data_IF_071719375854
#
_entry.id   IF_071719375854
#
_cell.length_a   1.000
_cell.length_b   1.000
_cell.length_c   1.000
_cell.angle_alpha   90.00
_cell.angle_beta   90.00
_cell.angle_gamma   90.00
#
_symmetry.space_group_name_H-M   'P 1'
#
loop_
_entity.id
_entity.type
_entity.pdbx_description
1 polymer ?
#
# COMPACT_ATOMS: atom_id res chain seq x y z
N UNK A 1 2.91 65.32 -35.92
CA UNK A 1 3.36 66.08 -37.12
C UNK A 1 4.99 66.26 -37.68
N UNK A 2 4.79 65.04 -38.25
CA UNK A 2 6.35 65.12 -39.58
C UNK A 2 6.35 64.15 -40.28
N UNK A 3 6.18 64.00 -41.32
CA UNK A 3 6.01 63.75 -42.40
C UNK A 3 7.87 63.17 -43.16
N UNK A 4 8.00 62.27 -43.44
CA UNK A 4 9.39 61.76 -44.12
C UNK A 4 9.62 60.30 -44.82
N UNK A 5 9.11 59.59 -45.32
CA UNK A 5 9.25 59.46 -46.82
C UNK A 5 10.65 59.68 -47.13
N UNK A 6 11.30 58.64 -47.92
CA UNK A 6 12.02 58.60 -48.78
C UNK A 6 12.76 57.35 -49.19
N UNK A 7 12.42 56.54 -50.27
CA UNK A 7 13.51 55.88 -51.02
C UNK A 7 15.28 54.74 -50.40
N UNK A 8 15.71 53.70 -51.63
CA UNK A 8 14.88 53.56 -52.49
C UNK A 8 16.25 52.22 -52.67
N UNK A 9 16.65 51.21 -53.14
CA UNK A 9 17.34 50.45 -54.56
C UNK A 9 16.97 48.74 -54.06
N UNK A 10 16.54 48.14 -55.38
CA UNK A 10 16.59 47.17 -55.94
C UNK A 10 18.23 46.46 -56.37
N UNK A 11 17.77 44.94 -55.79
CA UNK A 11 18.85 44.12 -56.60
C UNK A 11 17.94 42.64 -56.79
N UNK A 12 17.66 42.54 -57.73
CA UNK A 12 16.67 41.08 -58.68
C UNK A 12 17.85 40.70 -58.28
N UNK A 13 18.11 39.10 -58.16
CA UNK A 13 18.53 37.81 -58.76
C UNK A 13 17.41 36.67 -59.42
N UNK A 14 17.38 36.35 -60.05
CA UNK A 14 17.03 34.97 -60.20
C UNK A 14 17.73 33.98 -59.70
N UNK A 15 17.47 32.79 -59.24
CA UNK A 15 17.85 31.79 -59.59
C UNK A 15 17.15 30.25 -59.21
N UNK A 16 17.14 29.49 -59.77
CA UNK A 16 16.07 28.32 -60.35
C UNK A 16 16.12 26.96 -59.88
N UNK A 17 15.06 26.52 -59.37
CA UNK A 17 15.51 24.62 -59.12
C UNK A 17 16.27 24.72 -58.34
N UNK A 18 15.46 23.70 -57.23
CA UNK A 18 14.90 22.68 -57.07
C UNK A 18 13.92 22.09 -55.58
N UNK A 19 13.31 21.53 -56.08
CA UNK A 19 11.96 21.16 -55.15
C UNK A 19 12.49 19.94 -54.83
N UNK A 20 12.84 20.28 -53.41
CA UNK A 20 13.25 19.19 -52.00
C UNK A 20 11.89 18.58 -51.77
N UNK A 21 11.36 17.54 -51.95
CA UNK A 21 10.27 16.79 -51.56
C UNK A 21 10.65 16.23 -50.46
N UNK A 22 10.75 17.02 -48.60
CA UNK A 22 10.90 16.59 -47.67
C UNK A 22 9.80 15.84 -47.19
N UNK A 23 10.04 14.47 -47.56
CA UNK A 23 8.79 13.04 -47.03
C UNK A 23 8.84 13.47 -45.93
N UNK A 24 8.18 14.14 -45.29
CA UNK A 24 7.88 14.49 -43.57
C UNK A 24 7.26 12.67 -43.17
N UNK A 25 8.15 11.78 -43.37
CA UNK A 25 7.68 10.30 -42.51
C UNK A 25 7.33 10.71 -40.84
N UNK A 26 5.87 10.12 -41.10
CA UNK A 26 5.51 9.82 -39.89
C UNK A 26 6.54 9.20 -38.41
N UNK A 27 6.66 9.69 -37.43
CA UNK A 27 7.28 9.37 -36.35
C UNK A 27 5.67 9.85 -35.45
N UNK A 28 4.93 9.33 -35.54
CA UNK A 28 3.86 9.36 -34.64
C UNK A 28 4.31 8.22 -33.81
N UNK A 29 5.51 9.18 -32.51
CA UNK A 29 5.53 8.34 -31.46
C UNK A 29 4.52 8.07 -30.50
N UNK A 30 3.87 6.89 -30.62
CA UNK A 30 3.51 5.89 -29.55
C UNK A 30 4.17 6.34 -28.42
N UNK A 31 3.58 6.91 -28.01
CA UNK A 31 3.56 7.27 -25.92
C UNK A 31 2.61 6.43 -26.14
N UNK A 32 3.27 5.24 -25.87
CA UNK A 32 2.52 4.07 -25.24
C UNK A 32 2.45 4.33 -23.64
N UNK A 33 0.70 4.01 -23.66
CA UNK A 33 1.02 4.89 -21.96
C UNK A 33 1.47 3.96 -20.92
N UNK A 34 2.71 5.04 -20.74
CA UNK A 34 3.77 3.93 -19.55
C UNK A 34 3.47 3.13 -18.97
N UNK A 35 2.86 3.57 -18.08
CA UNK A 35 2.13 2.80 -16.75
C UNK A 35 0.71 2.38 -16.98
N UNK A 36 0.33 1.40 -17.95
CA UNK A 36 -0.44 0.25 -17.98
C UNK A 36 -0.41 -0.50 -16.38
N UNK A 37 -2.17 -0.27 -15.94
CA UNK A 37 -1.81 -0.67 -14.85
C UNK A 37 -2.11 -2.33 -14.61
N UNK A 38 -1.33 -3.20 -14.12
CA UNK A 38 -1.27 -4.43 -14.68
C UNK A 38 -1.68 -5.36 -13.39
N UNK A 39 -2.73 -6.68 -13.93
CA UNK A 39 -3.46 -7.44 -12.95
C UNK A 39 -2.61 -8.44 -12.15
N UNK A 40 -2.47 -8.47 -10.85
CA UNK A 40 -1.75 -9.45 -10.20
C UNK A 40 -2.97 -10.53 -9.92
N UNK A 41 -3.04 -11.81 -10.01
CA UNK A 41 -4.47 -12.80 -9.44
C UNK A 41 -3.73 -13.24 -7.51
N UNK A 42 -4.34 -13.28 -7.43
CA UNK A 42 -4.18 -13.59 -6.11
C UNK A 42 -4.26 -15.18 -6.23
N UNK A 43 -3.67 -16.18 -5.35
CA UNK A 43 -3.24 -17.31 -5.42
C UNK A 43 -3.86 -18.37 -5.89
N UNK A 44 -4.93 -18.23 -4.55
CA UNK A 44 -5.80 -18.82 -4.20
C UNK A 44 -7.00 -18.62 -4.01
N UNK A 45 -7.86 -18.81 -4.46
CA UNK A 45 -9.36 -18.65 -3.73
C UNK A 45 -9.71 -18.86 -1.80
N UNK A 46 -10.63 -17.67 -1.06
CA UNK A 46 -10.60 -18.26 0.13
C UNK A 46 -11.77 -18.55 0.92
N UNK A 47 -11.88 -20.05 1.42
CA UNK A 47 -12.91 -20.06 1.92
C UNK A 47 -13.22 -19.87 3.52
N UNK A 48 -14.38 -19.50 3.57
CA UNK A 48 -14.44 -18.95 5.37
C UNK A 48 -15.83 -19.04 5.72
N UNK A 49 -16.08 -19.25 7.20
CA UNK A 49 -17.38 -19.73 7.95
C UNK A 49 -17.91 -21.25 8.04
N UNK A 50 -16.99 -21.64 7.79
CA UNK A 50 -17.38 -23.49 7.81
C UNK A 50 -17.12 -23.41 9.32
N UNK A 51 -18.12 -24.80 10.16
CA UNK A 51 -17.79 -24.64 11.67
C UNK A 51 -16.51 -25.39 11.88
N UNK A 52 -15.77 -25.61 12.50
CA UNK A 52 -14.61 -26.20 12.58
C UNK A 52 -14.95 -27.44 14.30
N UNK A 53 -14.06 -28.35 14.20
CA UNK A 53 -14.72 -29.27 15.53
C UNK A 53 -14.78 -28.73 16.58
N UNK A 54 -14.24 -27.77 17.42
CA UNK A 54 -14.99 -26.81 18.03
C UNK A 54 -15.87 -25.99 18.27
N UNK A 55 -16.80 -26.04 16.51
CA UNK A 55 -18.11 -24.85 16.82
C UNK A 55 -17.39 -23.70 16.46
N UNK A 56 -16.18 -23.39 16.47
CA UNK A 56 -15.93 -21.65 16.14
C UNK A 56 -16.15 -21.60 14.36
N UNK A 57 -15.99 -20.63 13.78
CA UNK A 57 -16.56 -20.72 12.15
C UNK A 57 -14.94 -20.40 11.39
N UNK A 58 -14.85 -20.86 10.69
CA UNK A 58 -13.25 -20.49 10.16
C UNK A 58 -12.76 -19.48 9.35
N UNK A 59 -11.86 -18.89 9.78
CA UNK A 59 -11.59 -17.50 8.83
C UNK A 59 -10.55 -17.47 8.27
N UNK A 60 -10.34 -17.18 6.82
CA UNK A 60 -9.21 -17.45 5.76
C UNK A 60 -8.27 -16.64 5.75
N UNK A 61 -6.75 -16.93 5.75
CA UNK A 61 -5.77 -15.29 5.48
C UNK A 61 -5.70 -15.60 4.01
N UNK A 62 -5.40 -14.83 3.25
CA UNK A 62 -4.34 -15.05 2.26
C UNK A 62 -2.86 -13.50 1.96
N UNK A 63 -2.14 -13.98 1.40
CA UNK A 63 -0.78 -13.14 1.57
C UNK A 63 -0.14 -12.77 -0.04
N UNK A 64 -0.31 -11.80 -0.32
CA UNK A 64 0.33 -11.67 -1.74
C UNK A 64 1.45 -10.56 -1.44
N UNK A 65 2.36 -11.42 -2.06
CA UNK A 65 4.06 -10.24 -2.14
C UNK A 65 3.82 -9.73 -3.26
N UNK A 66 4.19 -8.54 -3.33
CA UNK A 66 4.36 -7.77 -4.50
C UNK A 66 5.72 -7.97 -5.55
N UNK A 67 5.71 -8.25 -6.56
CA UNK A 67 7.03 -8.69 -7.00
C UNK A 67 8.01 -7.54 -7.55
N UNK A 68 8.74 -6.99 -6.31
CA UNK A 68 9.40 -5.58 -6.39
C UNK A 68 10.96 -6.02 -7.13
N UNK A 69 11.49 -5.43 -8.09
CA UNK A 69 12.67 -5.91 -8.53
C UNK A 69 13.57 -5.24 -7.84
N UNK A 70 14.92 -6.27 -7.33
CA UNK A 70 16.23 -5.68 -6.64
C UNK A 70 16.61 -4.27 -7.01
N UNK A 71 16.80 -3.81 -5.30
CA UNK A 71 17.16 -2.37 -5.53
C UNK A 71 18.66 -2.37 -6.31
N UNK A 72 18.98 -1.47 -7.33
CA UNK A 72 19.68 -1.20 -8.01
C UNK A 72 20.83 -0.27 -7.40
N UNK A 73 22.25 -0.35 -7.24
CA UNK A 73 23.29 0.70 -7.03
C UNK A 73 23.28 2.45 -7.54
N UNK A 74 22.32 2.42 -8.17
CA UNK A 74 21.96 3.60 -8.40
C UNK A 74 20.89 4.45 -7.54
N UNK A 75 19.95 3.62 -7.29
CA UNK A 75 18.60 3.29 -6.54
C UNK A 75 19.19 3.73 -5.20
N UNK A 76 19.78 3.05 -5.01
CA UNK A 76 20.70 2.80 -3.20
C UNK A 76 21.29 4.36 -3.01
N UNK A 77 22.01 4.72 -4.16
CA UNK A 77 22.48 6.03 -3.78
C UNK A 77 21.67 7.19 -3.66
N UNK A 78 20.44 6.54 -4.60
CA UNK A 78 19.54 8.14 -4.53
C UNK A 78 18.38 8.04 -3.35
N UNK A 79 18.52 7.20 -3.05
CA UNK A 79 17.43 6.40 -1.77
C UNK A 79 18.84 6.99 -0.36
N UNK A 80 19.91 6.45 -0.37
CA UNK A 80 21.04 7.45 0.62
C UNK A 80 20.90 8.62 0.66
N UNK A 81 21.01 9.35 -0.63
CA UNK A 81 21.02 10.44 -0.24
C UNK A 81 20.19 11.54 -0.02
N UNK A 82 18.60 10.91 -0.17
CA UNK A 82 17.52 11.48 0.43
C UNK A 82 17.44 11.40 2.03
N UNK A 83 17.96 10.05 2.44
CA UNK A 83 18.11 9.49 3.63
C UNK A 83 19.10 10.98 4.75
N UNK A 84 19.88 11.15 4.16
CA UNK A 84 21.18 12.24 4.45
C UNK A 84 20.23 13.97 4.26
N UNK A 85 19.67 13.64 3.15
CA UNK A 85 19.01 15.14 3.18
C UNK A 85 17.60 15.04 4.52
N UNK A 86 17.22 14.61 4.74
CA UNK A 86 15.64 14.45 5.44
C UNK A 86 16.17 13.89 6.95
N UNK A 87 17.50 13.13 6.96
CA UNK A 87 18.07 13.01 8.34
C UNK A 87 17.09 12.20 8.72
N UNK A 88 16.41 11.15 8.13
CA UNK A 88 15.66 9.71 8.45
C UNK A 88 16.05 8.68 7.14
N UNK A 89 15.74 7.45 8.23
CA UNK A 89 15.55 5.98 7.43
C UNK A 89 14.94 6.24 6.42
N UNK A 90 14.70 5.89 5.14
CA UNK A 90 14.20 5.76 3.53
C UNK A 90 13.78 4.81 2.97
N UNK A 91 12.43 4.08 2.77
CA UNK A 91 12.28 2.69 2.63
C UNK A 91 12.45 2.38 0.84
N UNK A 92 13.09 1.65 0.45
CA UNK A 92 13.28 1.32 -1.24
C UNK A 92 11.74 1.46 -1.87
N UNK A 93 11.27 1.15 -1.09
CA UNK A 93 9.42 1.17 -1.53
C UNK A 93 8.35 2.12 -0.88
N UNK A 94 8.22 2.87 -1.33
CA UNK A 94 8.08 4.80 -0.71
C UNK A 94 6.07 4.74 -1.27
N UNK A 95 5.70 5.67 -0.71
CA UNK A 95 4.26 5.91 -1.08
C UNK A 95 4.29 6.75 -2.72
N UNK A 96 3.36 6.72 -3.11
CA UNK A 96 3.44 7.26 -4.43
C UNK A 96 4.44 6.13 -5.68
N UNK A 97 5.58 5.31 -5.45
CA UNK A 97 5.84 4.17 -6.20
C UNK A 97 5.15 3.48 -6.78
N UNK A 98 4.32 3.28 -6.04
CA UNK A 98 3.07 2.31 -7.06
C UNK A 98 1.64 3.17 -6.63
N UNK A 99 0.58 2.87 -6.75
CA UNK A 99 -0.99 3.27 -7.23
C UNK A 99 -2.00 1.79 -7.21
N UNK A 100 -2.07 0.95 -5.55
CA UNK A 100 -2.35 0.00 -5.48
C UNK A 100 -4.53 -0.54 -5.45
N UNK A 101 -4.96 -1.30 -6.31
CA UNK A 101 -6.41 -1.34 -5.92
C UNK A 101 -6.54 -2.97 -5.97
N UNK A 102 -7.72 -3.10 -4.98
CA UNK A 102 -7.55 -4.31 -4.41
C UNK A 102 -9.18 -4.73 -5.24
N UNK A 103 -9.28 -5.81 -6.21
CA UNK A 103 -10.71 -6.03 -6.47
C UNK A 103 -11.00 -7.07 -5.83
N UNK A 104 -12.53 -7.01 -5.14
CA UNK A 104 -12.83 -8.56 -4.86
C UNK A 104 -14.31 -9.17 -5.10
N UNK A 105 -14.72 -10.36 -4.89
CA UNK A 105 -15.73 -10.86 -5.21
C UNK A 105 -15.77 -11.88 -3.86
N UNK A 106 -17.01 -11.44 -3.52
CA UNK A 106 -17.61 -12.72 -2.72
C UNK A 106 -19.13 -13.42 -3.12
N UNK A 107 -19.07 -14.70 -2.62
CA UNK A 107 -19.93 -15.54 -2.94
C UNK A 107 -20.30 -16.74 -1.72
N UNK A 108 -21.72 -16.17 -1.69
CA UNK A 108 -22.58 -17.14 -0.38
C UNK A 108 -22.38 -18.52 -1.20
N UNK A 109 -21.75 -19.42 -0.05
CA UNK A 109 -22.05 -20.68 -1.28
C UNK A 109 -23.57 -21.74 -0.22
N UNK A 110 -23.55 -20.87 1.23
CA UNK A 110 -24.80 -21.33 1.42
C UNK A 110 -26.55 -20.62 0.62
N UNK A 111 -27.37 -22.00 0.52
CA UNK A 111 -28.57 -21.52 -0.36
C UNK A 111 -29.51 -20.83 0.11
N UNK A 112 -29.91 -21.23 1.80
CA UNK A 112 -31.02 -21.01 2.57
C UNK A 112 -30.29 -19.80 3.83
N UNK A 113 -29.39 -19.28 3.95
CA UNK A 113 -28.91 -18.43 5.26
C UNK A 113 -28.59 -17.26 4.47
N UNK A 114 -28.89 -16.17 4.66
CA UNK A 114 -27.80 -14.55 4.73
C UNK A 114 -26.99 -14.95 5.59
N UNK A 115 -26.02 -14.27 4.99
CA UNK A 115 -24.64 -14.42 6.02
C UNK A 115 -23.85 -13.12 6.31
N UNK A 116 -23.56 -12.37 6.82
CA UNK A 116 -21.87 -11.95 6.67
C UNK A 116 -21.02 -12.17 6.76
N UNK A 117 -20.56 -11.39 5.77
CA UNK A 117 -18.91 -11.37 5.04
C UNK A 117 -18.15 -10.10 5.74
N UNK A 118 -17.27 -10.18 6.22
CA UNK A 118 -16.11 -9.12 6.25
C UNK A 118 -14.74 -9.17 5.70
N UNK A 119 -14.31 -7.89 4.86
CA UNK A 119 -12.92 -8.37 4.54
C UNK A 119 -12.15 -7.50 4.97
N UNK A 120 -10.77 -7.75 5.91
CA UNK A 120 -10.07 -7.13 6.68
C UNK A 120 -9.03 -6.94 5.65
N UNK A 121 -7.93 -6.13 5.07
CA UNK A 121 -7.24 -5.10 4.93
C UNK A 121 -5.51 -5.11 5.86
N UNK A 122 -4.83 -5.96 5.81
CA UNK A 122 -3.53 -5.51 6.06
C UNK A 122 -1.98 -5.31 5.72
N UNK A 123 -1.26 -5.66 5.71
CA UNK A 123 -0.05 -6.07 4.92
C UNK A 123 1.46 -6.02 5.76
N UNK A 124 2.00 -5.68 4.59
CA UNK A 124 3.87 -5.81 4.86
C UNK A 124 4.04 -4.31 4.15
N UNK A 125 4.90 -3.35 5.09
CA UNK A 125 6.00 -2.72 4.17
C UNK A 125 7.08 -3.30 4.36
N UNK A 126 8.29 -2.99 3.77
CA UNK A 126 9.82 -3.66 3.77
C UNK A 126 9.79 -3.62 5.13
N UNK A 127 9.93 -2.51 6.21
CA UNK A 127 10.24 -3.22 7.25
C UNK A 127 9.52 -3.42 8.63
N UNK A 128 7.95 -3.84 8.44
CA UNK A 128 7.40 -3.88 9.00
C UNK A 128 6.24 -4.38 8.91
N UNK A 129 5.74 -5.71 9.48
CA UNK A 129 4.33 -6.67 8.70
C UNK A 129 3.25 -6.37 9.98
N UNK A 130 2.25 -6.07 9.59
CA UNK A 130 0.92 -6.12 10.68
C UNK A 130 0.31 -7.54 10.87
N UNK A 131 0.08 -7.43 12.21
CA UNK A 131 -1.10 -8.84 12.61
C UNK A 131 -1.60 -8.51 13.75
N UNK A 132 -3.03 -7.94 13.65
CA UNK A 132 -3.83 -7.36 14.59
C UNK A 132 -3.81 -8.11 16.47
N UNK A 133 -3.94 -9.63 15.69
CA UNK A 133 -4.07 -10.63 16.68
C UNK A 133 -2.89 -10.81 17.29
N UNK A 134 -1.70 -10.06 16.98
CA UNK A 134 -0.52 -10.05 18.37
C UNK A 134 -0.64 -9.15 19.26
N UNK A 135 -1.33 -8.29 18.63
CA UNK A 135 -1.09 -6.72 19.62
C UNK A 135 -2.50 -6.58 20.69
N UNK A 136 -1.47 -7.07 21.82
CA UNK A 136 -2.61 -6.44 22.84
C UNK A 136 -2.05 -5.36 23.48
N UNK A 137 -3.22 -4.52 23.41
CA UNK A 137 -3.14 -3.22 24.19
C UNK A 137 -3.46 -2.60 25.40
N UNK A 138 -4.42 -3.80 26.19
CA UNK A 138 -4.49 -3.87 27.32
C UNK A 138 -4.96 -5.07 27.91
N UNK A 139 -3.71 -5.90 28.11
CA UNK A 139 -3.25 -7.32 28.76
C UNK A 139 -4.39 -7.58 29.87
N UNK A 140 -4.57 -6.81 30.47
CA UNK A 140 -5.42 -6.93 31.83
C UNK A 140 -7.14 -6.54 32.07
N UNK A 141 -6.92 -6.40 30.76
CA UNK A 141 -8.76 -6.20 30.38
C UNK A 141 -9.38 -7.06 28.98
N UNK A 142 -9.88 -7.80 30.04
CA UNK A 142 -10.67 -9.17 28.76
C UNK A 142 -11.92 -8.48 27.61
N UNK A 143 -12.51 -7.36 28.12
CA UNK A 143 -13.50 -6.56 27.69
C UNK A 143 -12.77 -5.56 26.63
N UNK A 144 -11.51 -5.30 26.61
CA UNK A 144 -10.68 -4.47 25.58
C UNK A 144 -11.30 -4.80 24.13
N UNK A 145 -11.67 -4.11 23.18
CA UNK A 145 -11.61 -4.17 21.90
C UNK A 145 -10.89 -5.03 20.82
N UNK A 146 -11.10 -5.92 20.31
CA UNK A 146 -9.45 -6.30 19.45
C UNK A 146 -9.09 -5.60 18.97
N UNK A 147 -7.75 -4.95 18.46
CA UNK A 147 -6.69 -4.50 17.63
C UNK A 147 -7.16 -4.76 16.27
N UNK A 148 -7.76 -2.87 15.62
CA UNK A 148 -8.52 -3.75 14.53
C UNK A 148 -7.28 -3.75 13.16
N UNK A 149 -7.86 -3.96 11.67
CA UNK A 149 -6.91 -4.53 11.16
C UNK A 149 -6.61 -2.66 10.24
N UNK A 150 -5.60 -2.64 9.31
CA UNK A 150 -5.31 -1.35 8.75
C UNK A 150 -6.31 -0.84 7.85
N UNK A 151 -7.30 -1.53 7.20
CA UNK A 151 -8.66 -0.63 6.48
C UNK A 151 -10.06 -2.37 6.26
N UNK A 152 -11.42 -1.59 6.16
CA UNK A 152 -12.23 -2.78 5.95
C UNK A 152 -12.97 -3.22 7.23
N UNK A 153 -13.05 -4.87 7.82
CA UNK A 153 -13.71 -5.30 8.55
C UNK A 153 -14.90 -4.91 8.64
N UNK A 154 -15.82 -4.25 7.62
CA UNK A 154 -17.15 -3.62 7.96
C UNK A 154 -17.98 -4.80 7.20
N UNK A 155 -18.81 -5.54 8.61
CA UNK A 155 -20.06 -6.44 7.87
C UNK A 155 -20.77 -5.87 6.57
N UNK A 156 -21.12 -7.11 6.16
CA UNK A 156 -21.62 -6.94 4.40
C UNK A 156 -22.97 -8.10 4.42
N UNK A 157 -23.88 -7.51 4.26
CA UNK A 157 -25.09 -8.84 4.05
C UNK A 157 -24.66 -9.24 2.70
N UNK A 158 -24.71 -10.96 2.75
CA UNK A 158 -24.55 -11.65 1.39
C UNK A 158 -25.76 -12.53 1.14
N UNK A 159 -26.85 -12.27 0.81
CA UNK A 159 -27.70 -12.89 0.25
C UNK A 159 -27.84 -14.52 0.26
N UNK A 160 -28.34 -15.56 0.24
CA UNK A 160 -28.17 -16.90 0.15
C UNK A 160 -28.01 -16.67 -1.62
N UNK A 161 -26.65 -17.84 -1.57
CA UNK A 161 -26.45 -17.93 -2.97
C UNK A 161 -25.90 -16.84 -4.30
N UNK A 162 -25.58 -15.62 -3.40
CA UNK A 162 -25.55 -14.50 -3.91
C UNK A 162 -24.22 -14.45 -4.09
N UNK A 163 -23.46 -13.55 -5.02
CA UNK A 163 -22.16 -12.59 -5.58
C UNK A 163 -22.71 -10.82 -5.12
N UNK A 164 -21.37 -10.77 -4.63
CA UNK A 164 -21.17 -9.11 -3.99
C UNK A 164 -19.72 -8.94 -4.68
N UNK A 165 -19.42 -7.87 -5.57
CA UNK A 165 -17.83 -7.65 -5.51
C UNK A 165 -17.98 -6.04 -4.79
N UNK A 166 -16.69 -5.57 -4.94
CA UNK A 166 -16.46 -4.46 -4.68
C UNK A 166 -15.02 -4.45 -4.24
N UNK A 167 -14.40 -3.21 -4.07
CA UNK A 167 -13.01 -2.12 -4.49
C UNK A 167 -12.42 -2.29 -2.76
N UNK A 168 -11.27 -2.35 -2.69
CA UNK A 168 -10.32 -1.04 -1.92
C UNK A 168 -9.38 0.20 -2.96
N UNK A 169 -10.12 0.69 -2.70
CA UNK A 169 -9.29 1.55 -4.04
C UNK A 169 -8.21 2.30 -3.48
N UNK A 170 -7.43 3.28 -4.22
CA UNK A 170 -5.86 2.95 -4.37
C UNK A 170 -5.82 3.97 -2.72
N UNK A 171 -6.97 4.85 -2.33
CA UNK A 171 -6.78 6.06 -1.35
C UNK A 171 -6.59 5.11 0.00
N UNK A 172 -7.21 3.70 -0.23
CA UNK A 172 -7.60 3.21 0.95
C UNK A 172 -6.10 2.29 1.02
N UNK A 173 -5.69 1.78 0.25
CA UNK A 173 -4.57 1.26 0.34
C UNK A 173 -3.03 2.13 0.97
N UNK A 174 -3.77 3.07 0.00
CA UNK A 174 -2.37 4.49 0.35
C UNK A 174 -2.74 4.77 2.03
N UNK A 175 -3.92 5.07 2.57
CA UNK A 175 -4.02 5.01 3.96
C UNK A 175 -3.54 3.93 4.87
N UNK A 176 -3.95 2.60 4.61
CA UNK A 176 -3.25 1.48 5.04
C UNK A 176 -1.76 1.48 4.98
N UNK A 177 -1.20 1.86 4.18
CA UNK A 177 0.50 2.00 3.98
C UNK A 177 0.72 3.08 5.26
N UNK A 178 -0.23 4.44 5.19
CA UNK A 178 0.48 5.53 6.32
C UNK A 178 0.48 5.00 7.55
N UNK A 179 -0.91 4.29 7.92
CA UNK A 179 -1.03 3.94 8.93
C UNK A 179 -0.16 3.05 9.64
N UNK A 180 0.04 2.19 9.05
CA UNK A 180 1.05 1.02 9.57
C UNK A 180 2.65 1.60 9.23
N UNK A 181 3.10 2.79 8.47
CA UNK A 181 3.76 3.09 8.97
C UNK A 181 4.48 4.36 10.38
N UNK A 182 3.16 4.69 11.11
CA UNK A 182 2.96 5.58 12.11
C UNK A 182 2.68 4.47 13.11
N UNK A 183 1.88 3.63 13.33
CA UNK A 183 1.83 2.18 14.11
C UNK A 183 3.38 2.05 14.30
N UNK A 184 4.45 2.31 13.14
CA UNK A 184 5.68 1.22 13.44
C UNK A 184 6.42 1.92 13.71
N UNK A 185 7.41 3.00 12.84
CA UNK A 185 7.72 3.86 12.76
C UNK A 185 7.76 5.34 13.82
N UNK A 186 6.36 5.97 13.85
CA UNK A 186 5.56 6.68 14.46
C UNK A 186 5.17 6.06 15.52
N UNK A 187 5.24 4.90 16.17
CA UNK A 187 5.28 4.64 17.42
C UNK A 187 3.14 5.13 17.91
N UNK A 188 2.17 5.30 16.92
CA UNK A 188 1.34 5.49 16.91
C UNK A 188 0.54 4.74 17.38
N UNK A 189 -0.99 4.46 18.55
CA UNK A 189 -1.44 3.66 19.05
C UNK A 189 -2.40 3.23 17.61
N UNK A 190 -2.67 2.12 17.55
CA UNK A 190 -3.18 1.33 16.09
C UNK A 190 -5.06 2.04 16.41
N UNK A 191 -5.64 2.08 16.86
CA UNK A 191 -6.65 2.38 17.23
C UNK A 191 -6.66 4.11 16.92
N UNK A 192 -5.44 5.05 17.19
CA UNK A 192 -5.55 6.27 16.51
C UNK A 192 -5.00 6.60 15.39
N UNK A 193 -4.24 5.73 14.93
CA UNK A 193 -3.17 5.60 13.55
C UNK A 193 -4.96 5.78 12.48
N UNK A 194 -5.73 4.44 12.81
CA UNK A 194 -7.23 4.02 11.58
C UNK A 194 -8.07 5.15 11.83
N UNK A 195 -8.06 5.98 13.10
CA UNK A 195 -9.26 6.62 13.35
C UNK A 195 -9.22 8.10 13.26
N UNK A 196 -8.06 8.78 13.05
CA UNK A 196 -7.71 9.86 13.13
C UNK A 196 -6.20 10.98 12.43
N UNK A 197 -5.64 9.66 11.46
CA UNK A 197 -4.54 10.03 10.74
C UNK A 197 -5.24 10.35 9.36
N UNK A 198 -4.90 11.00 8.84
CA UNK A 198 -5.36 11.30 7.23
C UNK A 198 -4.54 10.83 5.86
N UNK A 199 -5.14 10.18 4.75
CA UNK A 199 -4.34 9.88 4.14
C UNK A 199 -3.62 11.03 2.87
N UNK A 200 -3.59 12.27 3.46
CA UNK A 200 -3.23 13.46 3.25
C UNK A 200 -2.11 14.39 3.99
N UNK A 201 -2.06 13.51 4.91
CA UNK A 201 -0.39 13.59 6.20
C UNK A 201 0.71 13.72 5.04
N UNK A 202 1.20 14.70 5.56
CA UNK A 202 2.70 15.26 5.20
C UNK A 202 3.81 15.08 5.59
N UNK A 203 3.72 14.83 7.02
CA UNK A 203 4.37 14.52 8.04
C UNK A 203 3.71 13.71 8.93
N UNK A 204 4.30 12.53 9.58
CA UNK A 204 4.44 11.76 11.18
C UNK A 204 5.31 12.35 12.24
N UNK A 205 4.93 12.94 13.12
CA UNK A 205 6.08 12.61 14.50
C UNK A 205 5.72 11.47 15.25
N UNK A 206 7.23 10.76 15.03
CA UNK A 206 7.41 9.58 15.74
C UNK A 206 7.14 10.04 17.13
N UNK A 207 6.89 9.32 18.35
CA UNK A 207 6.41 8.86 20.14
C UNK A 207 7.61 8.20 20.40
N UNK A 208 7.14 8.33 21.66
CA UNK A 208 7.91 7.18 22.59
C UNK A 208 6.82 5.89 22.56
N UNK A 209 7.08 4.87 22.29
CA UNK A 209 6.47 3.74 22.39
C UNK A 209 5.83 3.69 23.54
N UNK A 210 4.36 3.43 22.88
CA UNK A 210 2.99 2.82 23.98
C UNK A 210 3.45 2.03 24.75
N UNK A 211 2.96 2.60 26.26
CA UNK A 211 3.03 1.20 27.29
C UNK A 211 1.65 0.70 27.58
N UNK A 212 1.23 -0.08 27.51
CA UNK A 212 0.51 -0.88 27.20
C UNK A 212 -0.10 -1.03 29.03
N UNK A 213 -1.13 -1.28 29.21
CA UNK A 213 -1.75 -1.42 31.06
C UNK A 213 -1.12 0.29 31.82
N UNK A 214 -0.50 0.80 31.23
CA UNK A 214 -0.67 2.31 31.55
C UNK A 214 -1.50 3.66 31.33
N UNK A 215 -2.98 3.33 31.76
CA UNK A 215 -3.76 4.63 31.15
C UNK A 215 -3.54 6.14 31.50
N UNK A 216 -2.32 6.02 32.06
CA UNK A 216 -2.35 8.01 32.48
C UNK A 216 -0.63 8.08 31.63
N UNK A 217 -0.61 6.63 31.16
CA UNK A 217 0.84 7.13 30.05
C UNK A 217 1.07 8.13 28.96
N UNK A 218 1.14 9.26 28.45
CA UNK A 218 1.36 9.93 27.60
C UNK A 218 2.64 9.88 26.65
N UNK A 219 2.60 9.72 25.43
CA UNK A 219 3.39 9.30 24.40
C UNK A 219 4.13 11.21 24.01
N UNK A 220 5.45 10.92 24.19
CA UNK A 220 6.40 12.01 23.87
C UNK A 220 7.18 11.89 22.44
N UNK A 221 7.01 13.24 21.66
CA UNK A 221 7.57 13.13 20.45
C UNK A 221 8.98 13.19 20.74
N UNK A 222 9.88 11.74 19.77
CA UNK A 222 11.24 11.58 19.68
C UNK A 222 11.43 11.74 18.30
N UNK A 223 13.10 11.94 17.93
CA UNK A 223 13.31 12.29 16.96
C UNK A 223 12.89 13.16 15.67
N UNK A 224 13.09 13.80 14.69
CA UNK A 224 12.71 14.46 13.58
C UNK A 224 11.44 13.97 12.85
N UNK A 225 10.83 14.86 12.38
CA UNK A 225 9.43 14.06 11.65
C UNK A 225 9.90 13.16 10.69
N UNK A 226 9.25 12.30 10.61
CA UNK A 226 9.28 11.73 9.11
C UNK A 226 8.64 12.44 8.11
N UNK A 227 8.87 13.01 6.82
CA UNK A 227 8.48 13.83 6.11
C UNK A 227 7.45 12.46 4.78
N UNK A 228 6.63 12.83 4.53
CA UNK A 228 5.70 12.29 3.44
C UNK A 228 6.90 11.33 2.06
N UNK A 229 7.46 12.29 2.25
CA UNK A 229 8.89 11.33 0.82
C UNK A 229 9.56 10.02 0.90
N UNK A 230 9.46 10.00 2.70
CA UNK A 230 10.12 9.20 3.28
C UNK A 230 9.01 7.93 3.85
N UNK A 231 7.82 8.05 3.35
CA UNK A 231 6.65 7.35 4.19
C UNK A 231 6.72 5.58 3.06
N UNK A 232 6.87 4.62 4.03
CA UNK A 232 6.74 3.14 3.55
C UNK A 232 5.57 3.30 3.04
N UNK A 233 5.35 2.41 1.36
CA UNK A 233 4.34 1.63 0.85
C UNK A 233 4.16 0.04 1.10
N UNK A 234 3.25 -0.28 1.08
CA UNK A 234 2.98 -1.87 1.27
C UNK A 234 3.55 -2.47 0.16
N UNK A 235 4.38 -3.33 0.18
CA UNK A 235 5.06 -3.97 -0.51
C UNK A 235 4.33 -5.61 -0.63
N UNK A 236 3.44 -5.92 0.87
CA UNK A 236 2.64 -7.81 0.79
C UNK A 236 1.40 -7.05 1.30
N UNK A 237 0.26 -7.50 0.26
CA UNK A 237 -0.86 -7.15 0.76
C UNK A 237 -1.71 -8.20 1.57
N UNK A 238 -1.73 -8.37 2.93
CA UNK A 238 -2.59 -9.33 3.13
C UNK A 238 -4.13 -9.38 3.74
N UNK A 239 -4.85 -10.14 3.32
CA UNK A 239 -6.55 -10.03 3.65
C UNK A 239 -6.98 -10.93 4.74
N UNK A 240 -7.74 -10.95 5.72
CA UNK A 240 -8.58 -11.44 6.29
C UNK A 240 -9.83 -11.97 5.67
N UNK A 241 -10.58 -12.82 5.54
CA UNK A 241 -11.99 -13.26 5.40
C UNK A 241 -12.50 -13.60 6.13
N UNK A 242 -13.60 -13.21 7.24
CA UNK A 242 -14.75 -13.56 8.24
C UNK A 242 -15.55 -13.53 7.64
N UNK A 243 -16.05 -14.84 8.16
CA UNK A 243 -17.89 -15.02 7.53
C UNK A 243 -18.59 -15.84 8.13
N UNK A 244 -20.22 -15.63 8.88
CA UNK A 244 -21.39 -16.19 9.49
C UNK A 244 -21.64 -17.47 8.76
N UNK A 245 -21.76 -17.84 7.24
CA UNK A 245 -21.76 -18.84 6.47
C UNK A 245 -20.71 -19.09 5.69
N UNK A 246 -20.73 -20.57 5.09
CA UNK A 246 -19.84 -21.16 4.08
C UNK A 246 -19.84 -19.79 2.67
N UNK A 247 -18.62 -19.38 2.84
CA UNK A 247 -18.29 -18.00 1.73
C UNK A 247 -16.88 -18.54 1.03
N UNK A 248 -16.93 -17.61 -0.16
CA UNK A 248 -15.73 -17.77 -0.85
C UNK A 248 -15.57 -15.95 -1.24
N UNK A 249 -14.50 -15.98 -0.87
CA UNK A 249 -13.63 -14.62 -1.63
C UNK A 249 -12.52 -15.04 -2.71
N UNK A 250 -12.80 -14.24 -3.64
CA UNK A 250 -11.95 -14.43 -4.51
C UNK A 250 -11.43 -12.81 -4.47
N UNK A 251 -10.53 -12.47 -5.43
CA UNK A 251 -9.48 -10.94 -5.66
C UNK A 251 -8.55 -11.02 -6.65
N UNK A 252 -8.27 -10.22 -7.07
CA UNK A 252 -7.19 -9.48 -7.56
C UNK A 252 -6.42 -8.19 -7.37
N UNK A 253 -4.76 -8.11 -7.08
CA UNK A 253 -4.32 -7.05 -7.28
C UNK A 253 -4.25 -6.26 -8.58
N UNK A 254 -4.42 -5.41 -8.53
CA UNK A 254 -4.28 -3.98 -9.24
C UNK A 254 -3.18 -3.03 -9.61
N UNK A 255 -2.20 -3.18 -9.85
CA UNK A 255 -0.76 -2.29 -9.66
C UNK A 255 -0.78 -1.64 -10.95
N UNK A 256 -0.55 -0.13 -10.54
CA UNK A 256 0.15 0.79 -11.44
C UNK A 256 1.68 1.36 -11.08
N UNK A 257 2.38 0.58 -11.73
CA UNK A 257 3.75 0.46 -11.31
C UNK A 257 4.50 2.29 -11.72
N UNK A 258 4.32 3.38 -10.76
CA UNK A 258 4.62 4.59 -11.60
C UNK A 258 6.23 5.17 -11.62
N UNK A 259 7.00 4.31 -10.68
CA UNK A 259 8.73 4.23 -10.69
C UNK A 259 9.24 3.42 -11.61
N UNK A 260 8.88 2.21 -11.67
CA UNK A 260 9.26 1.14 -12.96
C UNK A 260 9.54 0.03 -11.29
N UNK A 261 9.31 0.16 -10.45
CA UNK A 261 9.82 -0.95 -9.65
C UNK A 261 8.97 -2.43 -10.01
N UNK A 262 7.85 -2.77 -10.20
CA UNK A 262 7.75 -3.66 -10.78
C UNK A 262 8.11 -4.90 -11.41
N UNK A 263 8.32 -6.13 -11.38
CA UNK A 263 8.97 -7.06 -12.01
C UNK A 263 7.97 -7.25 -12.87
N UNK A 264 8.55 -7.36 -14.44
CA UNK A 264 8.36 -7.63 -15.51
C UNK A 264 7.71 -8.68 -15.86
N UNK A 265 7.94 -9.80 -15.23
CA UNK A 265 7.28 -11.19 -15.08
C UNK A 265 6.22 -11.42 -14.11
N UNK A 266 6.02 -10.54 -13.17
CA UNK A 266 5.13 -10.36 -12.09
C UNK A 266 5.49 -11.90 -11.07
N UNK A 267 4.59 -12.80 -10.80
CA UNK A 267 4.47 -13.41 -9.66
C UNK A 267 5.74 -14.70 -10.68
N UNK A 268 5.61 -15.17 -11.62
CA UNK A 268 6.44 -16.01 -12.41
C UNK A 268 8.18 -15.54 -12.46
N UNK A 269 8.12 -14.26 -11.82
CA UNK A 269 9.66 -14.26 -11.53
C UNK A 269 10.06 -14.90 -10.13
N UNK A 270 9.17 -15.11 -9.54
CA UNK A 270 9.98 -15.92 -7.95
C UNK A 270 9.89 -17.53 -8.90
N UNK A 271 9.51 -17.86 -10.20
CA UNK A 271 9.92 -19.12 -9.88
C UNK A 271 11.41 -18.81 -11.13
N UNK A 272 11.19 -18.07 -12.37
CA UNK A 272 12.32 -17.97 -13.45
C UNK A 272 13.23 -16.88 -13.10
N UNK A 273 13.30 -16.44 -11.98
CA UNK A 273 14.43 -15.00 -12.08
C UNK A 273 14.29 -14.71 -10.16
N UNK A 274 14.39 -15.67 -9.85
CA UNK A 274 14.32 -14.98 -7.93
C UNK A 274 15.49 -14.16 -7.56
N UNK A 275 16.37 -14.27 -8.50
CA UNK A 275 17.74 -13.06 -7.85
C UNK A 275 17.55 -11.72 -8.25
N UNK A 276 16.35 -11.57 -9.26
CA UNK A 276 15.98 -10.39 -9.82
C UNK A 276 14.62 -9.66 -8.76
N UNK A 277 14.21 -10.41 -7.96
CA UNK A 277 13.50 -10.02 -6.77
C UNK A 277 13.86 -9.61 -5.49
N UNK A 278 13.24 -8.39 -5.23
CA UNK A 278 13.71 -7.57 -3.86
C UNK A 278 13.24 -8.76 -2.54
N UNK A 279 13.95 -9.08 -1.92
CA UNK A 279 13.33 -10.00 -0.61
C UNK A 279 13.19 -8.92 0.40
N UNK A 280 12.26 -9.05 1.14
CA UNK A 280 12.00 -8.22 2.47
C UNK A 280 11.58 -9.13 3.61
N UNK A 281 12.29 -8.90 4.85
CA UNK A 281 11.99 -9.69 5.74
C UNK A 281 11.69 -8.48 6.98
N UNK A 282 10.34 -8.09 6.82
CA UNK A 282 9.45 -7.24 7.86
C UNK A 282 9.58 -7.98 8.99
N UNK A 283 9.75 -7.42 9.87
CA UNK A 283 9.95 -7.50 11.65
C UNK A 283 7.87 -7.22 11.64
N UNK A 284 7.98 -8.31 12.50
CA UNK A 284 6.15 -8.20 13.23
C UNK A 284 6.28 -7.36 13.56
N UNK A 285 5.22 -6.56 13.67
CA UNK A 285 5.08 -5.58 14.73
C UNK A 285 4.19 -6.08 16.04
N UNK A 286 5.16 -6.16 17.42
CA UNK A 286 4.47 -6.57 18.77
C UNK A 286 4.97 -5.33 19.24
N UNK A 287 4.05 -4.25 20.45
CA UNK A 287 4.56 -3.40 20.84
C UNK A 287 5.09 -4.66 21.72
N UNK A 288 6.42 -3.75 22.83
CA UNK A 288 6.45 -5.05 24.17
C UNK A 288 5.60 -4.47 25.32
N UNK A 289 5.30 -5.56 25.81
CA UNK A 289 4.58 -5.91 26.99
C UNK A 289 4.57 -4.68 27.98
N UNK A 290 4.04 -3.72 28.55
CA UNK A 290 4.95 -2.97 29.82
C UNK A 290 5.55 -4.37 30.77
N UNK A 291 7.05 -3.14 31.24
CA UNK A 291 7.40 -3.78 32.64
C UNK A 291 6.38 -3.45 32.98
N UNK A 292 6.59 -4.50 34.08
CA UNK A 292 5.49 -4.89 35.78
C UNK A 292 5.41 -3.59 36.63
N UNK A 293 4.94 -3.10 36.87
CA UNK A 293 4.72 -2.08 37.45
C UNK A 293 6.21 -2.26 39.13
N UNK A 294 6.59 -1.57 38.98
CA UNK A 294 7.94 -1.58 40.03
C UNK A 294 6.85 -1.41 41.68
N UNK A 295 7.13 -2.71 41.86
CA UNK A 295 6.35 -3.09 43.05
C UNK A 295 6.25 -2.02 44.24
N UNK A 296 5.25 -1.95 44.28
CA UNK A 296 5.11 -0.41 45.76
C UNK A 296 6.34 -0.77 47.08
N UNK A 297 6.55 -0.02 47.37
CA UNK A 297 7.34 0.32 48.09
C UNK A 297 7.22 0.40 49.47
#
# INVERSE_FOLDING_TARGET
MRVRSSLLSSFSSFSSFSSLTVGVGLGLALVGCANDPVYIPAPEAMEAGVMDEMGMRSEAKASLLLPIKTETAADAAKRAALAAQLMVDVPYVRIGDLEIEIEWTIENLDQEKVGLAQIELDGANELFSYDPTLIILNPDDDEAPPTPGLDGNVPIEVAPGAKLTGLFTEDQVREASIDLDQITRGNVNPFRASLTISKNAKTFQPLTPPMPGDEDYVQEPIGAPIPREAFAALTRIDLVFKATTFMKLEYNVRVRDIRGILHDLLLTAVTDKPGELAVFEPMVYAPAPAAPAPAAR
#
